data_IF_369268065828
#
_entry.id   IF_369268065828
#
_cell.length_a   1.000
_cell.length_b   1.000
_cell.length_c   1.000
_cell.angle_alpha   90.00
_cell.angle_beta   90.00
_cell.angle_gamma   90.00
#
_symmetry.space_group_name_H-M   'P 1'
#
loop_
_entity.id
_entity.type
_entity.pdbx_description
1 polymer ?
#
# COMPACT_ATOMS: atom_id res chain seq x y z
N UNK A 1 -22.46 -6.57 12.41
CA UNK A 1 -21.47 -5.74 12.12
C UNK A 1 -21.72 -5.57 10.16
N UNK A 2 -22.24 -4.60 9.97
CA UNK A 2 -22.38 -4.35 8.32
C UNK A 2 -20.86 -4.14 8.22
N UNK A 3 -20.10 -4.68 7.05
CA UNK A 3 -18.93 -4.13 6.26
C UNK A 3 -19.31 -3.43 5.92
N UNK A 4 -18.12 -2.21 5.99
CA UNK A 4 -17.77 -0.92 5.43
C UNK A 4 -17.60 -1.10 4.16
N UNK A 5 -18.46 -0.60 3.61
CA UNK A 5 -18.36 -0.57 1.92
C UNK A 5 -18.55 0.37 1.02
N UNK A 6 -17.39 0.60 0.58
CA UNK A 6 -16.73 1.98 0.08
C UNK A 6 -17.64 2.33 -1.37
N UNK A 7 -17.97 3.44 -1.57
CA UNK A 7 -18.44 4.71 -2.70
C UNK A 7 -17.75 4.00 -4.23
N UNK A 8 -18.32 3.77 -4.80
CA UNK A 8 -17.47 4.12 -6.47
C UNK A 8 -17.17 5.01 -6.22
N UNK A 9 -17.63 6.38 -6.38
CA UNK A 9 -17.17 7.75 -6.28
C UNK A 9 -15.61 7.35 -5.47
N UNK A 10 -15.60 7.07 -4.35
CA UNK A 10 -14.44 7.01 -3.76
C UNK A 10 -13.29 6.14 -3.67
N UNK A 11 -13.80 4.75 -4.36
CA UNK A 11 -12.94 3.88 -5.08
C UNK A 11 -12.28 4.29 -6.50
N UNK A 12 -12.65 5.21 -7.55
CA UNK A 12 -12.69 5.97 -8.31
C UNK A 12 -11.59 7.74 -7.70
N UNK A 13 -11.72 8.14 -6.71
CA UNK A 13 -10.61 9.22 -6.10
C UNK A 13 -9.64 8.04 -5.61
N UNK A 14 -9.40 7.58 -5.28
CA UNK A 14 -8.36 6.28 -4.78
C UNK A 14 -7.37 6.28 -5.82
N UNK A 15 -8.35 5.14 -6.62
CA UNK A 15 -7.36 4.76 -8.16
C UNK A 15 -7.04 5.81 -8.76
N UNK A 16 -7.58 6.93 -9.04
CA UNK A 16 -7.03 7.96 -9.69
C UNK A 16 -5.24 8.69 -8.39
N UNK A 17 -6.14 9.00 -7.31
CA UNK A 17 -4.77 9.02 -6.13
C UNK A 17 -3.65 8.55 -6.72
N UNK A 18 -4.16 7.13 -6.75
CA UNK A 18 -2.73 6.20 -6.63
C UNK A 18 -1.79 6.09 -7.89
N UNK A 19 -2.38 5.96 -9.08
CA UNK A 19 -2.05 6.64 -10.22
C UNK A 19 -1.35 7.79 -10.67
N UNK A 20 -1.81 9.10 -10.14
CA UNK A 20 -1.30 10.06 -9.86
C UNK A 20 0.25 10.50 -9.04
N UNK A 21 0.11 9.10 -8.10
CA UNK A 21 1.38 8.99 -7.22
C UNK A 21 2.26 8.38 -7.97
N UNK A 22 2.03 7.29 -8.73
CA UNK A 22 2.99 6.55 -10.17
C UNK A 22 3.77 7.68 -10.94
N UNK A 23 2.73 8.44 -11.33
CA UNK A 23 3.21 9.41 -12.60
C UNK A 23 4.02 9.91 -11.75
N UNK A 24 4.24 10.61 -10.52
CA UNK A 24 5.25 11.78 -9.89
C UNK A 24 6.48 10.89 -9.63
N UNK A 25 6.86 9.57 -9.65
CA UNK A 25 7.80 8.83 -9.89
C UNK A 25 8.20 9.16 -11.37
N UNK A 26 8.27 9.50 -11.96
CA UNK A 26 8.14 9.54 -13.59
C UNK A 26 8.27 8.13 -14.74
N UNK A 27 6.66 6.85 -14.59
CA UNK A 27 6.91 5.91 -14.81
C UNK A 27 6.50 6.20 -15.93
N UNK A 28 7.16 6.01 -17.17
CA UNK A 28 6.46 5.85 -18.80
C UNK A 28 5.51 4.48 -18.81
N UNK A 29 5.57 3.30 -18.12
CA UNK A 29 4.98 2.21 -18.14
C UNK A 29 5.44 1.58 -16.61
N UNK A 30 4.04 1.75 -15.63
CA UNK A 30 4.48 0.99 -14.78
C UNK A 30 5.28 -0.26 -14.22
N UNK A 31 6.33 -0.37 -13.68
CA UNK A 31 7.40 -1.73 -13.96
C UNK A 31 6.45 -2.91 -13.00
N UNK A 32 6.91 -4.19 -12.95
CA UNK A 32 6.32 -5.48 -12.45
C UNK A 32 7.53 -5.74 -11.60
N UNK A 33 8.14 -5.91 -10.19
CA UNK A 33 7.71 -4.78 -9.17
C UNK A 33 7.41 -3.50 -8.88
N UNK A 34 6.64 -2.79 -8.56
CA UNK A 34 6.38 -1.25 -8.31
C UNK A 34 7.58 -1.21 -7.75
N UNK A 35 8.60 -0.28 -7.87
CA UNK A 35 9.50 0.24 -6.29
C UNK A 35 8.67 0.83 -5.47
N UNK A 36 8.26 0.44 -4.49
CA UNK A 36 7.69 1.28 -3.51
C UNK A 36 8.53 1.97 -2.93
N UNK A 37 9.65 1.92 -2.54
CA UNK A 37 10.49 2.43 -1.52
C UNK A 37 10.81 3.93 -2.51
N UNK A 38 11.27 3.44 -3.73
CA UNK A 38 11.76 4.51 -4.82
C UNK A 38 9.91 5.65 -4.50
N UNK A 39 9.29 4.95 -5.15
CA UNK A 39 7.74 5.81 -4.74
C UNK A 39 7.70 6.95 -3.27
N UNK A 40 8.43 5.75 -2.04
CA UNK A 40 8.13 7.22 -1.01
C UNK A 40 9.23 7.98 -1.11
N UNK A 41 10.41 8.02 -1.61
CA UNK A 41 11.23 8.30 -1.28
C UNK A 41 10.88 9.63 -1.90
N UNK A 42 10.47 9.82 -3.20
CA UNK A 42 9.87 10.79 -4.16
C UNK A 42 9.18 11.62 -3.57
N UNK A 43 8.03 11.10 -2.61
CA UNK A 43 7.35 11.71 -1.70
C UNK A 43 7.65 12.46 -0.29
N UNK A 44 9.07 12.39 -0.49
CA UNK A 44 10.00 12.59 0.59
C UNK A 44 9.80 12.05 1.79
N UNK A 45 9.66 10.66 2.06
CA UNK A 45 9.68 9.33 3.09
C UNK A 45 11.33 8.85 3.14
N UNK A 46 11.87 9.00 4.21
CA UNK A 46 12.57 7.83 4.65
C UNK A 46 12.19 6.78 4.70
N UNK A 47 12.55 5.56 4.24
CA UNK A 47 11.97 4.15 4.68
C UNK A 47 12.66 3.37 5.43
N UNK A 48 12.42 2.84 6.62
CA UNK A 48 13.09 1.73 6.74
C UNK A 48 12.54 0.82 7.80
N UNK A 49 13.44 0.07 8.49
CA UNK A 49 13.02 -1.11 9.43
C UNK A 49 12.82 -0.73 11.03
N UNK A 50 11.68 -1.15 11.81
CA UNK A 50 12.00 -0.79 13.05
C UNK A 50 11.53 -2.14 13.81
N UNK A 51 12.30 -2.23 14.95
CA UNK A 51 12.34 -3.05 16.15
C UNK A 51 10.81 -2.77 16.91
N UNK A 52 9.77 -3.44 16.37
CA UNK A 52 8.16 -2.81 16.78
C UNK A 52 7.52 -4.33 17.48
N UNK A 53 6.58 -3.88 18.32
CA UNK A 53 5.53 -5.39 18.59
C UNK A 53 5.18 -5.96 17.67
N UNK A 54 4.86 -7.23 17.84
CA UNK A 54 4.31 -8.43 17.01
C UNK A 54 3.02 -7.84 16.07
N UNK A 55 2.30 -7.45 17.15
CA UNK A 55 0.62 -6.26 16.92
C UNK A 55 0.87 -5.32 15.56
N UNK A 56 2.33 -4.52 15.44
CA UNK A 56 2.14 -3.28 14.64
C UNK A 56 2.98 -3.94 13.96
N UNK A 57 2.69 -3.58 12.46
CA UNK A 57 2.68 -3.63 11.27
C UNK A 57 3.94 -2.28 10.67
N UNK A 58 3.63 -0.84 10.77
CA UNK A 58 4.38 0.21 10.67
C UNK A 58 4.11 1.27 11.14
N UNK A 59 4.29 2.16 10.75
CA UNK A 59 3.87 3.55 11.37
C UNK A 59 4.29 4.48 10.50
N UNK A 60 3.95 5.76 10.17
CA UNK A 60 4.28 6.82 9.31
C UNK A 60 4.35 8.25 10.48
N UNK A 61 5.08 8.90 10.18
CA UNK A 61 5.64 9.96 11.22
C UNK A 61 5.97 11.29 9.78
N UNK A 62 5.51 12.23 9.75
CA UNK A 62 5.21 13.70 9.54
C UNK A 62 5.24 14.96 10.21
N UNK A 63 6.25 15.32 10.42
CA UNK A 63 7.16 16.62 11.30
C UNK A 63 7.46 17.74 10.04
N UNK A 64 6.87 18.47 9.79
CA UNK A 64 6.99 19.72 8.86
C UNK A 64 7.92 20.69 9.32
N UNK A 65 9.05 20.99 8.93
CA UNK A 65 10.12 21.73 9.53
C UNK A 65 10.98 21.01 10.06
N UNK A 66 10.87 20.35 11.08
CA UNK A 66 11.40 19.09 12.10
C UNK A 66 12.42 18.34 11.53
N UNK A 67 13.61 18.56 10.29
CA UNK A 67 14.66 17.58 10.27
C UNK A 67 15.22 16.59 11.14
N UNK A 68 14.44 15.85 12.20
CA UNK A 68 15.34 14.81 13.18
C UNK A 68 13.89 14.35 13.87
N UNK A 69 13.54 12.76 13.13
CA UNK A 69 12.67 11.58 13.50
C UNK A 69 13.77 10.89 14.15
N UNK A 70 13.44 10.53 15.31
CA UNK A 70 14.75 9.81 15.93
C UNK A 70 16.27 9.38 15.58
N UNK A 71 16.30 10.70 15.64
CA UNK A 71 17.60 10.58 15.03
C UNK A 71 18.06 10.35 13.73
N UNK A 72 17.04 10.47 12.58
CA UNK A 72 17.21 10.47 11.20
C UNK A 72 16.88 11.97 11.00
N UNK A 73 17.81 12.70 9.93
CA UNK A 73 17.98 13.42 9.32
C UNK A 73 16.15 13.48 8.47
N UNK A 74 15.43 14.04 8.60
CA UNK A 74 14.30 13.48 8.11
C UNK A 74 13.53 14.13 8.55
N UNK A 75 11.94 14.76 7.91
CA UNK A 75 11.16 15.25 8.76
C UNK A 75 9.67 14.61 8.16
N UNK A 76 10.00 13.10 7.19
CA UNK A 76 8.68 12.40 7.05
C UNK A 76 9.43 11.10 6.58
N UNK A 77 8.99 10.02 7.65
CA UNK A 77 9.45 8.60 8.19
C UNK A 77 8.01 7.45 7.95
N UNK A 78 8.94 6.59 7.10
CA UNK A 78 8.07 5.58 7.33
C UNK A 78 8.61 3.87 8.19
N UNK A 79 7.92 3.33 8.81
CA UNK A 79 9.04 2.78 9.69
C UNK A 79 8.14 1.28 10.00
N UNK A 80 8.68 0.33 9.47
CA UNK A 80 8.36 -1.40 8.90
C UNK A 80 8.69 -2.16 10.12
N UNK A 81 7.63 -3.00 10.63
CA UNK A 81 8.10 -3.95 11.38
C UNK A 81 9.50 -5.38 10.44
N UNK A 82 10.26 -5.31 11.45
CA UNK A 82 11.02 -5.88 10.62
C UNK A 82 11.04 -7.23 10.77
N UNK A 83 10.10 -7.81 11.30
CA UNK A 83 9.86 -9.25 11.66
C UNK A 83 9.14 -9.79 9.95
N UNK A 84 7.76 -8.48 9.38
CA UNK A 84 7.43 -9.17 8.22
C UNK A 84 8.25 -10.05 7.42
N UNK A 85 7.32 -10.04 6.56
CA UNK A 85 8.22 -11.04 4.86
C UNK A 85 8.41 -9.85 4.13
N UNK A 86 8.92 -10.22 3.44
CA UNK A 86 9.44 -8.89 2.22
C UNK A 86 8.33 -8.42 1.22
N UNK A 87 7.09 -8.85 1.01
CA UNK A 87 6.32 -8.61 0.03
C UNK A 87 4.95 -8.16 1.03
N UNK A 88 5.06 -8.89 2.68
CA UNK A 88 4.52 -7.78 3.56
C UNK A 88 4.93 -6.51 3.62
N UNK A 89 6.18 -5.93 4.15
CA UNK A 89 7.17 -4.95 3.82
C UNK A 89 6.67 -4.21 3.11
N UNK A 90 6.66 -4.66 1.78
CA UNK A 90 6.08 -3.56 0.37
C UNK A 90 5.02 -3.16 0.95
N UNK A 91 3.93 -3.95 0.84
CA UNK A 91 2.04 -3.82 1.25
C UNK A 91 2.37 -2.57 2.53
N UNK A 92 2.75 -2.70 3.62
CA UNK A 92 2.46 -1.69 4.52
C UNK A 92 3.20 -0.40 3.93
N UNK A 93 4.71 -0.05 3.12
CA UNK A 93 4.58 0.87 3.01
C UNK A 93 4.10 1.86 2.06
N UNK A 94 3.23 1.10 1.16
CA UNK A 94 1.95 1.18 0.23
C UNK A 94 1.33 1.57 1.13
N UNK A 95 0.48 1.08 1.97
CA UNK A 95 -0.46 1.47 2.97
C UNK A 95 -0.48 2.66 3.64
N UNK A 96 1.17 3.19 4.21
CA UNK A 96 1.46 4.03 5.15
C UNK A 96 1.26 4.97 3.85
N UNK A 97 2.01 4.87 2.71
CA UNK A 97 1.25 6.40 1.59
C UNK A 97 -0.13 6.89 1.19
N UNK A 98 -0.70 5.28 1.19
CA UNK A 98 -2.17 5.55 1.32
C UNK A 98 -2.77 6.56 2.18
N UNK A 99 -2.24 6.48 3.87
CA UNK A 99 -2.53 7.35 4.66
C UNK A 99 -1.99 8.66 5.12
N UNK A 100 -0.86 8.52 4.45
CA UNK A 100 -0.49 9.75 3.85
C UNK A 100 -1.42 10.69 2.67
N UNK A 101 -1.59 10.25 1.46
CA UNK A 101 -2.01 10.51 0.61
C UNK A 101 -3.44 10.78 0.41
N UNK A 102 -4.53 9.67 1.23
CA UNK A 102 -5.66 10.07 1.18
C UNK A 102 -6.00 11.01 2.70
N UNK A 103 -5.53 10.76 3.91
CA UNK A 103 -5.59 11.44 4.72
C UNK A 103 -5.05 12.54 5.74
N UNK A 104 -4.00 12.92 4.79
CA UNK A 104 -2.61 13.91 5.58
C UNK A 104 -3.31 15.43 6.39
N UNK A 105 -4.45 15.60 5.86
CA UNK A 105 -4.83 17.13 6.65
C UNK A 105 -5.73 16.72 8.41
N UNK A 106 -6.13 15.17 8.06
CA UNK A 106 -6.55 14.60 9.40
C UNK A 106 -5.46 14.64 10.38
N UNK A 107 -3.98 13.53 9.84
CA UNK A 107 -3.22 13.29 9.99
C UNK A 107 -2.14 14.48 10.94
N UNK A 108 -2.59 16.02 10.43
CA UNK A 108 -1.57 16.98 10.75
C UNK A 108 -1.63 17.53 12.22
N UNK A 109 -2.63 17.15 12.70
CA UNK A 109 -3.02 17.62 14.49
C UNK A 109 -2.15 16.58 15.15
N UNK A 110 -2.17 15.51 15.01
CA UNK A 110 -1.38 14.50 15.77
C UNK A 110 0.55 13.71 15.33
N UNK A 111 1.15 14.47 14.56
CA UNK A 111 2.33 14.09 14.37
C UNK A 111 3.01 12.42 14.03
N UNK A 112 2.52 11.05 14.89
CA UNK A 112 2.74 10.01 14.60
C UNK A 112 1.63 9.22 14.56
N UNK A 113 1.24 8.20 13.84
CA UNK A 113 0.31 7.26 12.95
C UNK A 113 1.07 6.23 13.22
N UNK A 114 0.84 5.20 13.92
CA UNK A 114 1.01 3.78 14.50
C UNK A 114 -0.11 2.99 14.09
N UNK A 115 0.29 2.12 13.17
CA UNK A 115 -0.92 1.21 12.76
C UNK A 115 -0.51 0.28 13.33
N UNK A 116 -1.98 -0.48 14.10
CA UNK A 116 -1.91 -1.47 14.64
C UNK A 116 -2.54 -2.58 13.96
N UNK A 117 -1.80 -4.25 13.83
CA UNK A 117 -2.26 -5.47 13.35
C UNK A 117 -4.03 -4.55 12.60
N UNK A 118 -3.48 -5.12 10.90
CA UNK A 118 -5.05 -4.89 10.22
C UNK A 118 -6.31 -5.95 10.40
N UNK A 119 -6.46 -6.87 11.61
CA UNK A 119 -7.25 -7.52 11.99
C UNK A 119 -8.45 -7.23 12.94
N UNK A 120 -7.87 -5.79 13.93
CA UNK A 120 -8.70 -6.00 15.42
C UNK A 120 -9.56 -4.92 14.99
N UNK A 121 -9.43 -3.96 13.96
CA UNK A 121 -10.62 -2.67 13.52
C UNK A 121 -10.14 -1.79 12.06
N UNK A 122 -11.25 -2.83 11.26
CA UNK A 122 -10.99 -1.93 10.22
C UNK A 122 -11.69 -0.55 10.30
N UNK A 123 -11.76 0.34 10.13
CA UNK A 123 -12.17 1.36 10.27
C UNK A 123 -12.18 1.88 8.50
N UNK A 124 -13.08 2.86 8.33
CA UNK A 124 -13.12 3.58 6.81
C UNK A 124 -11.40 3.86 6.31
N UNK A 125 -10.68 4.44 7.40
CA UNK A 125 -9.58 5.01 7.01
C UNK A 125 -8.34 3.80 6.50
N UNK A 126 -8.45 3.21 7.33
CA UNK A 126 -7.49 1.84 6.99
C UNK A 126 -8.17 0.91 5.79
N UNK A 127 -9.58 0.70 5.41
CA UNK A 127 -9.86 0.02 3.92
C UNK A 127 -9.23 0.51 3.06
N UNK A 128 -9.60 2.45 3.33
CA UNK A 128 -9.18 3.18 1.95
C UNK A 128 -7.35 3.02 1.54
N UNK A 129 -7.00 2.87 2.86
CA UNK A 129 -4.98 2.66 2.30
C UNK A 129 -4.83 1.65 1.93
N UNK A 130 -5.73 0.23 2.71
CA UNK A 130 -5.31 -0.78 2.39
C UNK A 130 -5.87 -0.81 0.62
N UNK A 131 -7.03 -0.39 -0.17
CA UNK A 131 -7.93 -0.14 -1.19
C UNK A 131 -6.36 0.56 -2.05
N UNK A 132 -5.96 1.82 -1.77
CA UNK A 132 -4.62 2.41 -2.38
C UNK A 132 -3.71 1.57 -2.62
N UNK A 133 -3.38 0.97 -1.41
CA UNK A 133 -1.83 0.31 -1.43
C UNK A 133 -1.83 -0.82 -2.64
N UNK A 134 -3.39 -1.49 -2.78
CA UNK A 134 -3.46 -2.20 -4.31
C UNK A 134 -3.64 -2.08 -5.16
N UNK A 135 -4.00 -0.78 -5.17
CA UNK A 135 -3.71 0.63 -6.74
C UNK A 135 -2.57 0.64 -7.25
N UNK A 136 -1.75 0.73 -6.00
CA UNK A 136 -0.29 1.30 -5.89
C UNK A 136 0.62 0.40 -6.57
N UNK A 137 0.57 -0.79 -6.00
CA UNK A 137 1.41 -2.15 -6.01
C UNK A 137 0.90 -3.17 -7.58
N UNK A 138 -0.66 -2.86 -7.65
CA UNK A 138 -0.80 -3.87 -8.71
C UNK A 138 -2.01 -2.93 -9.45
N UNK A 139 -1.62 -2.13 -10.66
CA UNK A 139 -2.19 -1.02 -10.98
C UNK A 139 -3.10 -1.74 -12.05
N UNK A 140 -4.54 -1.21 -12.11
CA UNK A 140 -5.97 -2.34 -12.81
C UNK A 140 -5.57 -2.61 -14.10
N UNK A 141 -5.09 -1.73 -15.20
CA UNK A 141 -4.23 -2.46 -16.36
C UNK A 141 -3.29 -3.18 -16.46
N UNK A 142 -2.09 -3.25 -15.87
CA UNK A 142 -0.92 -4.07 -15.45
C UNK A 142 -1.48 -5.28 -15.23
N UNK A 143 -2.24 -5.36 -14.33
CA UNK A 143 -2.64 -6.23 -13.45
C UNK A 143 -3.65 -7.00 -14.19
N UNK A 144 -4.53 -6.77 -14.99
CA UNK A 144 -5.41 -7.59 -16.09
C UNK A 144 -4.36 -7.86 -16.85
N UNK A 145 -3.35 -7.02 -17.83
CA UNK A 145 -2.58 -7.80 -19.00
C UNK A 145 -1.94 -9.14 -17.78
N UNK A 146 -1.10 -9.34 -17.12
CA UNK A 146 -0.43 -10.23 -16.01
C UNK A 146 -1.38 -11.55 -15.66
N UNK A 147 -2.53 -11.14 -15.68
CA UNK A 147 -3.84 -12.07 -15.21
C UNK A 147 -3.95 -12.41 -16.54
N UNK A 148 -4.32 -11.74 -17.38
CA UNK A 148 -4.79 -12.63 -18.96
C UNK A 148 -3.42 -12.95 -19.50
N UNK A 149 -2.82 -13.02 -19.10
CA UNK A 149 -1.08 -14.03 -20.19
C UNK A 149 -1.33 -14.87 -19.41
N UNK A 150 -1.65 -15.47 -18.00
CA UNK A 150 -1.76 -16.82 -17.62
C UNK A 150 -2.46 -18.42 -17.67
N UNK A 151 -2.03 -18.74 -18.43
CA UNK A 151 -3.21 -19.80 -18.75
C UNK A 151 -4.03 -20.37 -17.93
N UNK A 152 -5.43 -20.33 -18.93
CA UNK A 152 -6.67 -20.71 -18.60
C UNK A 152 -7.05 -21.74 -17.89
N UNK A 153 -6.09 -23.03 -17.77
CA UNK A 153 -6.27 -23.89 -16.86
C UNK A 153 -5.59 -24.07 -15.53
N UNK A 154 -5.25 -23.04 -15.30
CA UNK A 154 -4.64 -22.64 -14.05
C UNK A 154 -5.82 -22.17 -13.01
N UNK A 155 -5.83 -22.82 -11.93
CA UNK A 155 -7.19 -22.38 -10.84
C UNK A 155 -7.03 -21.43 -10.56
N UNK A 156 -7.90 -20.79 -9.75
CA UNK A 156 -7.75 -19.15 -9.43
C UNK A 156 -6.48 -18.99 -8.35
N UNK A 157 -6.55 -20.23 -7.38
CA UNK A 157 -5.40 -20.46 -6.30
C UNK A 157 -3.93 -20.50 -7.11
N UNK A 158 -3.54 -21.13 -7.76
CA UNK A 158 -2.38 -21.27 -8.46
C UNK A 158 -2.62 -19.70 -8.98
N UNK A 159 -3.73 -19.07 -9.97
CA UNK A 159 -3.24 -18.35 -10.31
C UNK A 159 -2.60 -16.58 -9.51
N UNK A 160 -3.23 -16.51 -8.44
CA UNK A 160 -3.01 -16.28 -6.81
C UNK A 160 -1.39 -15.83 -6.48
N UNK A 161 -1.35 -17.23 -6.81
CA UNK A 161 0.35 -17.74 -6.01
C UNK A 161 1.24 -16.52 -7.11
N UNK A 162 0.60 -17.27 -8.83
CA UNK A 162 2.19 -16.39 -9.69
C UNK A 162 2.38 -14.89 -9.86
N UNK A 163 0.40 -14.44 -9.43
CA UNK A 163 0.70 -12.79 -8.92
C UNK A 163 1.62 -12.68 -8.35
N UNK A 164 0.89 -12.92 -7.25
CA UNK A 164 1.19 -12.91 -6.00
C UNK A 164 3.12 -12.27 -5.86
N UNK A 165 3.81 -13.52 -7.01
CA UNK A 165 5.13 -13.64 -6.59
C UNK A 165 5.88 -12.55 -7.43
N UNK A 166 4.96 -12.02 -8.73
CA UNK A 166 5.28 -11.44 -10.44
C UNK A 166 5.30 -9.71 -9.54
N UNK A 167 4.13 -9.77 -8.54
CA UNK A 167 4.22 -8.30 -8.37
C UNK A 167 4.62 -7.95 -6.83
N UNK A 168 5.16 -9.23 -6.15
CA UNK A 168 5.63 -8.92 -4.73
C UNK A 168 4.89 -8.85 -3.93
N UNK A 169 4.01 -9.47 -3.52
CA UNK A 169 2.64 -8.89 -2.47
C UNK A 169 2.19 -9.90 -2.17
N UNK A 170 1.33 -9.68 -0.75
CA UNK A 170 1.05 -10.78 -0.63
C UNK A 170 -0.05 -11.30 -1.05
N UNK A 171 -0.02 -12.93 -0.80
CA UNK A 171 -1.31 -13.70 -1.38
C UNK A 171 -2.66 -13.02 -1.34
N UNK A 172 -2.72 -13.02 -0.04
CA UNK A 172 -4.36 -12.51 0.25
C UNK A 172 -4.59 -10.85 -0.03
N UNK A 173 -3.26 -10.18 -0.81
CA UNK A 173 -3.76 -9.05 -1.32
C UNK A 173 -4.48 -9.30 -2.70
N UNK A 174 -3.80 -10.14 -3.33
CA UNK A 174 -3.92 -10.68 -5.36
C UNK A 174 -5.70 -10.94 -4.95
N UNK A 175 -5.88 -12.32 -4.24
CA UNK A 175 -7.10 -12.49 -4.04
C UNK A 175 -8.31 -11.49 -3.85
N UNK A 176 -8.21 -10.61 -2.77
CA UNK A 176 -8.73 -9.51 -2.46
C UNK A 176 -8.93 -8.50 -3.88
N UNK A 177 -8.34 -7.92 -5.03
CA UNK A 177 -7.75 -7.55 -6.03
C UNK A 177 -8.84 -8.31 -7.32
N UNK A 178 -8.41 -9.85 -7.47
CA UNK A 178 -9.64 -10.64 -7.93
C UNK A 178 -10.90 -10.04 -7.86
N UNK A 179 -11.69 -9.91 -6.40
CA UNK A 179 -12.23 -9.43 -6.03
C UNK A 179 -13.18 -8.07 -6.49
N UNK A 180 -11.94 -6.85 -6.28
CA UNK A 180 -12.15 -5.83 -6.85
C UNK A 180 -12.73 -5.40 -7.80
N UNK A 181 -11.89 -5.95 -8.91
CA UNK A 181 -12.46 -6.42 -10.41
C UNK A 181 -12.66 -7.50 -11.14
N UNK A 182 -13.32 -8.40 -10.18
CA UNK A 182 -14.04 -8.99 -10.89
C UNK A 182 -13.48 -9.99 -11.89
N UNK A 183 -12.52 -10.43 -11.18
CA UNK A 183 -12.14 -11.36 -12.00
C UNK A 183 -11.86 -12.94 -11.16
N UNK A 184 -12.61 -13.93 -12.37
CA UNK A 184 -12.91 -15.52 -12.32
C UNK A 184 -11.28 -16.29 -12.04
#
# INVERSE_FOLDING_TARGET
>A
MTAFKMTEEKKNDIEKKAADTLEKVGYQKTPVPVDVVTVANTLGFAVGNASLTEDVDGFIVVKEGEKNIFGINTDKLIGINGLRSFAWKRFIVAHELGHYVLHYDEMADHGIYAHRDHQKEKNAQENEADYFAANLLMPKETFAERYNALPDELGREQKAILLAAEFVVPKDAVIRRFEELSVE
#
